data_IF_047362115616
#
_entry.id   IF_047362115616
#
_cell.length_a   1.000
_cell.length_b   1.000
_cell.length_c   1.000
_cell.angle_alpha   90.00
_cell.angle_beta   90.00
_cell.angle_gamma   90.00
#
_symmetry.space_group_name_H-M   'P 1'
#
loop_
_entity.id
_entity.type
_entity.pdbx_description
1 polymer ?
#
# COMPACT_ATOMS: atom_id res chain seq x y z
N UNK A 1 14.24 16.35 -5.91
CA UNK A 1 14.99 15.74 -6.82
C UNK A 1 14.19 16.03 -8.43
N UNK A 2 15.06 15.83 -9.39
CA UNK A 2 15.02 16.04 -10.89
C UNK A 2 14.04 14.78 -10.84
N UNK A 3 13.04 15.08 -12.37
CA UNK A 3 12.26 14.16 -12.74
C UNK A 3 13.16 13.28 -13.42
N UNK A 4 13.91 13.33 -14.06
CA UNK A 4 14.96 12.31 -14.60
C UNK A 4 15.07 11.17 -13.62
N UNK A 5 15.20 11.96 -12.96
CA UNK A 5 16.48 10.76 -11.75
C UNK A 5 15.16 9.80 -11.26
N UNK A 6 14.31 10.83 -10.87
CA UNK A 6 12.83 9.66 -9.97
C UNK A 6 12.12 8.85 -11.13
N UNK A 7 12.69 9.07 -12.26
CA UNK A 7 11.61 7.88 -13.23
C UNK A 7 12.45 6.59 -13.50
N UNK A 8 14.36 7.15 -13.35
CA UNK A 8 15.12 6.35 -13.41
C UNK A 8 14.61 5.10 -11.95
N UNK A 9 15.10 5.65 -11.19
CA UNK A 9 14.85 5.61 -9.05
C UNK A 9 13.32 4.87 -9.23
N UNK A 10 12.29 4.92 -10.10
CA UNK A 10 11.41 4.56 -9.93
C UNK A 10 11.70 3.04 -10.62
N UNK A 11 12.11 3.17 -11.57
CA UNK A 11 12.59 1.83 -12.34
C UNK A 11 13.48 0.84 -11.94
N UNK A 12 14.50 1.33 -11.37
CA UNK A 12 15.31 0.43 -11.03
C UNK A 12 15.08 0.24 -9.45
N UNK A 13 14.66 0.43 -8.53
CA UNK A 13 14.15 0.06 -7.01
C UNK A 13 12.57 -0.31 -6.82
N UNK A 14 11.75 0.30 -7.57
CA UNK A 14 10.51 0.06 -7.37
C UNK A 14 9.72 -1.25 -8.47
N UNK A 15 9.78 -0.88 -9.31
CA UNK A 15 9.56 -1.95 -10.57
C UNK A 15 10.30 -2.95 -10.76
N UNK A 16 11.61 -2.53 -10.92
CA UNK A 16 12.64 -3.96 -11.06
C UNK A 16 12.09 -5.54 -10.40
N UNK A 17 12.15 -6.17 -11.69
CA UNK A 17 11.74 -7.74 -11.23
C UNK A 17 10.26 -7.83 -11.09
N UNK A 18 9.37 -6.69 -11.11
CA UNK A 18 8.54 -6.74 -10.76
C UNK A 18 7.24 -6.51 -12.09
N UNK A 19 7.62 -5.34 -12.71
CA UNK A 19 6.97 -4.79 -14.09
C UNK A 19 8.57 -4.60 -15.04
N UNK A 20 8.45 -5.19 -16.00
CA UNK A 20 9.73 -4.84 -17.25
C UNK A 20 9.06 -4.12 -18.02
N UNK A 21 7.68 -3.79 -18.05
CA UNK A 21 6.97 -2.73 -19.02
C UNK A 21 7.14 -1.65 -18.40
N UNK A 22 6.89 -0.79 -16.88
CA UNK A 22 7.14 -0.30 -16.37
C UNK A 22 8.51 0.39 -16.26
N UNK A 23 9.21 -0.89 -15.62
CA UNK A 23 10.59 -0.34 -15.80
C UNK A 23 11.61 0.43 -17.16
N UNK A 24 11.01 -0.64 -18.20
CA UNK A 24 11.49 -0.07 -19.61
C UNK A 24 10.59 1.34 -20.01
N UNK A 25 9.39 1.72 -19.51
CA UNK A 25 8.63 3.07 -20.00
C UNK A 25 9.67 4.02 -18.99
N UNK A 26 9.88 4.02 -17.94
CA UNK A 26 10.53 4.59 -16.75
C UNK A 26 12.12 5.22 -17.55
N UNK A 27 12.63 3.86 -17.74
CA UNK A 27 14.27 3.90 -18.11
C UNK A 27 14.09 5.30 -19.24
N UNK A 28 13.09 4.87 -20.25
CA UNK A 28 12.79 5.56 -21.84
C UNK A 28 12.63 7.16 -21.34
N UNK A 29 11.45 7.39 -20.26
CA UNK A 29 11.23 8.94 -19.83
C UNK A 29 12.11 9.67 -19.67
N UNK A 30 13.21 8.42 -18.51
CA UNK A 30 14.57 9.21 -18.03
C UNK A 30 15.73 10.05 -18.80
N UNK A 31 15.86 9.05 -20.15
CA UNK A 31 16.45 9.95 -20.93
C UNK A 31 16.07 10.42 -22.30
N UNK A 32 15.15 10.78 -21.85
CA UNK A 32 13.85 11.40 -23.02
C UNK A 32 13.90 12.52 -22.34
N UNK A 33 14.65 13.50 -23.76
CA UNK A 33 14.40 15.37 -23.39
C UNK A 33 12.53 16.02 -23.73
N UNK A 34 12.22 15.21 -24.53
CA UNK A 34 10.24 16.01 -24.88
C UNK A 34 9.87 15.22 -23.75
N UNK A 35 9.85 14.00 -23.58
CA UNK A 35 9.30 13.49 -22.64
C UNK A 35 8.98 14.22 -21.10
N UNK A 36 10.06 14.38 -20.72
CA UNK A 36 10.46 15.38 -19.74
C UNK A 36 9.86 16.69 -19.60
N UNK A 37 10.03 17.54 -20.45
CA UNK A 37 9.44 18.82 -20.91
C UNK A 37 7.93 18.71 -20.67
N UNK A 38 7.17 17.87 -21.03
CA UNK A 38 6.19 17.46 -20.91
C UNK A 38 5.52 17.46 -19.22
N UNK A 39 6.27 16.30 -19.35
CA UNK A 39 6.06 15.96 -17.53
C UNK A 39 5.99 17.29 -16.69
N UNK A 40 7.36 17.84 -17.22
CA UNK A 40 7.67 19.16 -16.16
C UNK A 40 6.52 20.73 -16.12
N UNK A 41 5.46 20.23 -17.34
CA UNK A 41 4.14 21.37 -16.91
C UNK A 41 3.84 20.63 -15.79
N UNK A 42 3.56 19.52 -14.96
CA UNK A 42 2.59 19.19 -14.30
C UNK A 42 3.60 19.70 -12.75
N UNK A 43 2.95 20.12 -11.87
CA UNK A 43 3.10 20.41 -10.42
C UNK A 43 3.85 19.67 -9.91
N UNK A 44 5.17 19.64 -9.24
CA UNK A 44 6.50 18.78 -8.48
C UNK A 44 5.31 17.93 -8.26
N UNK A 45 4.42 17.51 -7.39
CA UNK A 45 4.01 16.55 -6.18
C UNK A 45 2.74 15.73 -7.29
N UNK A 46 2.89 16.20 -8.67
CA UNK A 46 2.14 15.63 -9.93
C UNK A 46 3.09 14.51 -10.66
N UNK A 47 4.26 14.75 -10.89
CA UNK A 47 5.16 14.18 -11.28
C UNK A 47 5.61 13.00 -11.43
N UNK A 48 4.78 11.81 -10.59
CA UNK A 48 5.15 11.05 -9.74
C UNK A 48 4.88 9.60 -10.81
N UNK A 49 5.57 8.85 -11.23
CA UNK A 49 5.55 7.52 -12.38
C UNK A 49 4.47 6.68 -11.76
N UNK A 50 4.41 6.08 -11.05
CA UNK A 50 2.73 5.86 -11.11
C UNK A 50 1.47 6.56 -11.64
N UNK A 51 1.41 7.86 -11.29
CA UNK A 51 0.52 9.06 -11.65
C UNK A 51 0.47 9.08 -13.09
N UNK A 52 1.56 9.00 -13.83
CA UNK A 52 1.45 9.48 -15.27
C UNK A 52 1.33 8.41 -16.02
N UNK A 53 2.14 7.30 -15.53
CA UNK A 53 1.98 6.12 -16.65
C UNK A 53 0.25 5.39 -15.77
N UNK A 54 0.23 5.91 -15.14
CA UNK A 54 -1.62 4.94 -15.02
C UNK A 54 -2.60 5.93 -15.41
N UNK A 55 -2.46 7.23 -15.57
CA UNK A 55 -2.93 8.20 -16.73
C UNK A 55 -3.03 7.68 -17.95
N UNK A 56 -1.64 7.60 -18.21
CA UNK A 56 -1.63 6.92 -19.95
C UNK A 56 -2.37 5.75 -19.75
N UNK A 57 -2.11 4.53 -18.88
CA UNK A 57 -3.47 3.65 -19.14
C UNK A 57 -4.55 3.37 -18.88
N UNK A 58 -5.08 4.58 -17.88
CA UNK A 58 -6.08 5.01 -17.97
C UNK A 58 -7.00 5.56 -19.37
N UNK A 59 -6.17 6.03 -20.05
CA UNK A 59 -6.94 6.55 -21.76
C UNK A 59 -6.30 5.80 -22.72
N UNK A 60 -5.99 4.38 -22.16
CA UNK A 60 -5.35 3.39 -23.42
C UNK A 60 -4.66 2.99 -23.79
N UNK A 61 -3.43 3.75 -23.15
CA UNK A 61 -2.47 3.09 -23.81
C UNK A 61 -1.83 1.42 -23.61
N UNK A 62 -1.51 0.57 -24.94
CA UNK A 62 -1.24 -0.69 -24.85
C UNK A 62 0.19 -1.10 -23.99
N UNK A 63 0.36 -1.70 -23.30
CA UNK A 63 1.39 -2.79 -22.90
C UNK A 63 2.14 -2.76 -23.94
N UNK A 64 3.45 -2.63 -24.23
CA UNK A 64 4.34 -2.63 -25.12
C UNK A 64 5.49 -2.29 -24.70
N UNK A 65 6.09 -2.15 -26.14
CA UNK A 65 7.57 -1.44 -26.69
C UNK A 65 7.35 0.15 -26.01
N UNK A 66 8.75 0.98 -25.51
CA UNK A 66 8.77 2.25 -25.24
C UNK A 66 8.31 3.13 -26.13
N UNK A 67 8.69 3.08 -27.87
CA UNK A 67 8.73 3.71 -28.37
C UNK A 67 6.91 4.36 -28.65
N UNK A 68 6.34 3.24 -29.00
CA UNK A 68 4.83 3.19 -29.19
C UNK A 68 4.22 3.91 -27.85
N UNK A 69 4.81 3.60 -26.77
CA UNK A 69 4.03 4.76 -25.70
C UNK A 69 4.40 5.67 -25.24
N UNK A 70 5.72 6.29 -26.15
CA UNK A 70 6.62 7.50 -26.05
C UNK A 70 5.23 8.38 -27.50
N UNK A 71 5.24 7.86 -28.41
CA UNK A 71 4.00 7.96 -28.95
C UNK A 71 2.73 8.41 -28.88
N UNK A 72 2.53 7.48 -28.05
CA UNK A 72 0.87 7.86 -27.03
C UNK A 72 1.35 8.72 -26.50
N UNK A 73 1.86 9.06 -25.25
CA UNK A 73 2.28 10.07 -24.73
C UNK A 73 2.38 11.59 -24.89
N UNK A 74 2.56 11.20 -26.25
CA UNK A 74 3.18 12.82 -27.06
C UNK A 74 1.81 13.12 -27.49
N UNK A 75 1.04 12.69 -28.29
CA UNK A 75 0.24 12.47 -29.21
C UNK A 75 -1.33 13.09 -28.08
N UNK A 76 -1.13 12.35 -26.97
CA UNK A 76 -2.40 12.81 -26.15
C UNK A 76 -1.73 13.55 -24.83
N UNK A 77 -1.06 14.07 -24.36
CA UNK A 77 -0.30 14.40 -23.44
C UNK A 77 -1.11 15.35 -22.88
N UNK A 78 -2.36 16.31 -23.51
CA UNK A 78 -3.35 17.40 -23.02
C UNK A 78 -4.03 16.42 -22.05
N UNK A 79 -4.32 15.26 -22.55
CA UNK A 79 -5.56 14.51 -22.41
C UNK A 79 -4.94 13.89 -20.54
N UNK A 80 -3.46 13.24 -21.12
CA UNK A 80 -2.70 12.56 -19.73
C UNK A 80 -2.42 13.50 -19.05
N UNK A 81 -2.59 14.71 -18.92
CA UNK A 81 -2.12 16.08 -18.19
C UNK A 81 -3.30 16.27 -17.32
N UNK A 82 -4.42 16.11 -17.81
CA UNK A 82 -6.01 16.90 -17.03
C UNK A 82 -5.85 15.51 -16.30
N UNK A 83 -6.00 14.24 -16.69
CA UNK A 83 -6.17 12.97 -15.86
C UNK A 83 -5.22 12.83 -14.79
N UNK A 84 -3.82 13.51 -14.91
CA UNK A 84 -3.02 13.71 -13.77
C UNK A 84 -3.58 14.80 -12.77
N UNK A 85 -4.16 15.48 -13.21
CA UNK A 85 -4.43 16.63 -12.67
C UNK A 85 -5.90 16.50 -11.82
N UNK A 86 -6.56 16.00 -12.44
CA UNK A 86 -7.91 15.24 -11.82
C UNK A 86 -7.78 13.91 -10.62
N UNK A 87 -6.49 13.24 -10.70
CA UNK A 87 -6.45 11.84 -10.13
C UNK A 87 -5.40 11.78 -9.42
N UNK A 88 -5.41 10.72 -8.40
CA UNK A 88 -4.09 10.88 -7.52
C UNK A 88 -4.47 9.30 -7.36
N UNK A 89 -2.59 8.94 -7.16
CA UNK A 89 -2.03 7.21 -6.98
C UNK A 89 -2.96 7.21 -6.06
N UNK A 90 -3.45 6.01 -6.15
CA UNK A 90 -4.26 5.55 -4.84
C UNK A 90 -4.14 3.91 -5.22
N UNK A 91 -3.04 3.51 -4.35
CA UNK A 91 -2.48 1.94 -3.94
C UNK A 91 -3.69 1.43 -3.17
N UNK A 92 -4.66 0.86 -3.60
CA UNK A 92 -5.98 -0.22 -2.97
C UNK A 92 -5.36 -1.57 -2.51
N UNK A 93 -4.00 -1.67 -1.83
CA UNK A 93 -3.54 -3.34 -2.15
C UNK A 93 -4.51 -4.50 -1.01
N UNK A 94 -5.33 -4.89 -1.77
CA UNK A 94 -6.59 -5.65 -1.38
C UNK A 94 -5.28 -6.91 -0.47
N UNK A 95 -4.18 -7.23 -0.82
CA UNK A 95 -3.29 -8.02 -0.46
C UNK A 95 -3.41 -7.64 1.23
N UNK A 96 -3.60 -6.33 1.45
CA UNK A 96 -2.49 -6.27 2.97
C UNK A 96 -3.40 -6.56 4.67
N UNK A 97 -4.65 -7.14 4.30
CA UNK A 97 -5.75 -7.67 5.15
C UNK A 97 -4.73 -9.22 5.74
N UNK A 98 -4.17 -10.03 4.73
CA UNK A 98 -3.32 -11.35 5.06
C UNK A 98 -2.48 -10.92 6.39
N UNK A 99 -1.54 -9.40 6.31
CA UNK A 99 -0.45 -9.18 7.27
C UNK A 99 -1.17 -8.72 8.56
N UNK A 100 -2.17 -7.82 8.19
CA UNK A 100 -3.22 -7.55 9.15
C UNK A 100 -3.60 -8.17 10.02
N UNK A 101 -4.45 -9.16 9.71
CA UNK A 101 -5.53 -10.09 10.48
C UNK A 101 -4.78 -10.40 11.67
N UNK A 102 -3.77 -11.06 11.82
CA UNK A 102 -3.23 -11.15 13.23
C UNK A 102 -3.02 -10.07 14.40
N UNK A 103 -3.07 -8.90 13.69
CA UNK A 103 -3.05 -8.11 14.78
C UNK A 103 -4.54 -7.62 15.13
N UNK A 104 -5.81 -7.63 13.95
CA UNK A 104 -7.12 -7.38 14.11
C UNK A 104 -7.43 -8.38 15.23
N UNK A 105 -7.22 -9.44 14.68
CA UNK A 105 -7.71 -10.71 15.80
C UNK A 105 -7.51 -10.53 17.26
N UNK A 106 -6.36 -9.90 17.33
CA UNK A 106 -5.88 -10.03 18.57
C UNK A 106 -6.54 -8.85 19.74
N UNK A 107 -7.33 -8.07 18.82
CA UNK A 107 -7.85 -6.59 19.66
C UNK A 107 -9.29 -6.88 19.98
N UNK A 108 -9.70 -7.35 18.18
CA UNK A 108 -11.13 -7.52 18.27
C UNK A 108 -11.34 -8.66 17.17
N UNK A 109 -12.19 -10.15 18.09
CA UNK A 109 -12.84 -11.03 16.97
C UNK A 109 -14.15 -11.42 17.26
N UNK A 110 -15.06 -10.07 17.84
CA UNK A 110 -16.22 -10.89 17.86
C UNK A 110 -17.10 -9.61 18.99
N UNK A 111 -18.15 -8.74 18.52
CA UNK A 111 -18.18 -8.08 17.40
C UNK A 111 -16.95 -7.01 17.38
N UNK A 112 -16.80 -6.98 16.53
CA UNK A 112 -15.65 -5.45 16.08
C UNK A 112 -16.28 -4.29 14.97
N UNK A 113 -16.00 -2.90 15.46
CA UNK A 113 -16.19 -1.77 14.11
C UNK A 113 -14.69 -1.81 13.83
N UNK A 114 -14.13 -1.25 12.18
CA UNK A 114 -13.31 -1.37 11.57
C UNK A 114 -13.03 0.24 10.90
N UNK A 115 -12.09 0.96 11.45
CA UNK A 115 -12.24 1.75 10.79
C UNK A 115 -10.62 2.29 10.31
N UNK A 116 -10.82 2.61 8.80
CA UNK A 116 -9.52 2.76 7.98
C UNK A 116 -9.03 4.13 7.60
N UNK A 117 -7.89 5.03 8.03
CA UNK A 117 -7.91 5.91 7.58
C UNK A 117 -6.66 6.02 6.39
N UNK A 118 -7.10 6.91 4.84
CA UNK A 118 -6.03 6.83 4.02
C UNK A 118 -6.72 5.38 2.97
N UNK A 119 -8.34 4.95 3.08
CA UNK A 119 -8.85 3.69 2.78
C UNK A 119 -9.16 3.84 1.38
N UNK A 120 -8.57 4.90 0.86
CA UNK A 120 -8.74 4.66 -0.87
C UNK A 120 -10.29 4.17 -1.22
N UNK A 121 -10.23 3.13 -1.51
CA UNK A 121 -11.53 2.56 -2.10
C UNK A 121 -12.27 1.47 -0.97
N UNK A 122 -11.60 1.45 0.01
CA UNK A 122 -11.96 0.41 1.46
C UNK A 122 -12.01 -1.02 0.89
N UNK A 123 -10.87 -1.66 0.53
CA UNK A 123 -11.19 -2.80 0.22
C UNK A 123 -10.37 -3.27 0.85
N UNK A 124 -9.80 -2.83 1.90
CA UNK A 124 -8.94 -3.29 3.69
C UNK A 124 -9.58 -3.73 4.71
N UNK A 125 -11.03 -3.03 4.13
CA UNK A 125 -12.10 -3.10 5.61
C UNK A 125 -12.63 -4.43 5.53
N UNK A 126 -12.56 -4.99 4.91
CA UNK A 126 -13.39 -6.90 4.42
C UNK A 126 -12.69 -7.93 5.03
N UNK A 127 -11.65 -8.03 6.00
CA UNK A 127 -10.90 -9.07 6.80
C UNK A 127 -11.42 -10.13 7.11
N UNK A 128 -12.78 -9.84 7.15
CA UNK A 128 -14.13 -10.98 7.39
C UNK A 128 -14.73 -11.53 6.26
N UNK A 129 -14.22 -10.96 4.93
CA UNK A 129 -15.19 -11.85 3.58
C UNK A 129 -14.12 -12.24 2.58
N UNK A 130 -12.55 -12.27 2.74
CA UNK A 130 -11.63 -12.51 2.07
C UNK A 130 -11.06 -14.33 2.83
N UNK A 131 -10.54 -14.78 2.38
CA UNK A 131 -9.91 -16.25 2.69
C UNK A 131 -8.35 -16.04 2.71
N UNK A 132 -7.87 -16.62 3.80
CA UNK A 132 -6.44 -16.82 4.15
C UNK A 132 -5.87 -18.00 3.99
N UNK A 133 -4.39 -18.25 3.50
CA UNK A 133 -3.51 -19.26 3.68
C UNK A 133 -2.15 -19.14 3.77
N UNK A 134 -2.16 -19.22 5.19
CA UNK A 134 -1.13 -19.15 5.52
C UNK A 134 0.39 -20.74 5.71
N UNK A 135 1.44 -20.30 5.42
CA UNK A 135 2.74 -21.33 5.21
C UNK A 135 2.85 -22.34 6.35
N UNK A 136 2.53 -23.34 6.33
CA UNK A 136 2.39 -23.92 7.51
C UNK A 136 1.31 -23.74 8.48
N UNK A 137 0.04 -22.58 8.44
CA UNK A 137 -0.98 -22.32 9.17
C UNK A 137 -1.91 -22.79 8.75
N UNK A 138 -2.86 -21.92 9.37
CA UNK A 138 -4.24 -22.00 9.30
C UNK A 138 -5.06 -22.05 7.75
N UNK A 139 -6.17 -22.74 7.34
CA UNK A 139 -6.80 -21.89 6.04
C UNK A 139 -8.00 -21.25 6.57
N UNK A 140 -8.05 -20.10 6.87
CA UNK A 140 -9.49 -19.50 6.99
C UNK A 140 -10.22 -18.82 6.10
N UNK A 141 -11.60 -19.69 6.27
CA UNK A 141 -12.81 -19.00 5.05
C UNK A 141 -14.01 -18.23 5.82
N UNK A 142 -14.74 -17.20 5.16
CA UNK A 142 -15.51 -16.32 5.70
C UNK A 142 -16.43 -17.93 6.53
N UNK A 143 -17.84 -17.73 7.12
CA UNK A 143 -18.77 -18.28 7.44
C UNK A 143 -19.54 -19.06 6.48
N UNK A 144 -19.78 -17.94 5.37
CA UNK A 144 -20.74 -18.61 4.25
C UNK A 144 -19.85 -19.32 3.16
N UNK A 145 -18.54 -20.07 3.43
CA UNK A 145 -17.42 -20.21 2.28
C UNK A 145 -16.40 -19.59 2.29
N UNK A 146 -15.75 -20.64 1.31
CA UNK A 146 -14.57 -20.37 0.82
C UNK A 146 -15.02 -18.62 -0.04
N UNK A 147 -13.80 -17.63 -0.06
CA UNK A 147 -13.86 -16.61 -1.09
C UNK A 147 -13.91 -16.13 -2.19
N UNK A 148 -14.05 -15.63 -3.30
CA UNK A 148 -13.11 -15.10 -4.20
C UNK A 148 -11.51 -14.41 -3.89
N UNK A 149 -11.78 -14.04 -2.86
CA UNK A 149 -10.29 -13.30 -2.42
C UNK A 149 -9.77 -14.08 -1.78
N UNK A 150 -8.71 -15.21 -2.17
CA UNK A 150 -7.57 -15.90 -1.56
C UNK A 150 -6.11 -14.89 -1.12
N UNK A 151 -6.05 -14.58 0.15
CA UNK A 151 -4.79 -13.99 0.05
C UNK A 151 -3.73 -15.33 1.13
N UNK A 152 -2.82 -15.57 0.05
CA UNK A 152 -1.34 -16.51 0.56
C UNK A 152 -0.40 -15.25 1.40
N UNK A 153 -0.27 -15.81 2.28
CA UNK A 153 0.52 -15.19 3.19
C UNK A 153 1.87 -15.94 4.24
N UNK A 154 3.12 -15.83 3.34
CA UNK A 154 4.48 -16.74 3.79
C UNK A 154 4.55 -15.62 5.25
N UNK A 155 5.02 -16.81 6.18
CA UNK A 155 5.53 -16.11 7.73
C UNK A 155 7.09 -16.12 7.97
N UNK A 156 7.27 -15.76 8.86
CA UNK A 156 8.68 -15.38 9.57
C UNK A 156 8.42 -15.74 11.15
N UNK A 157 8.98 -16.05 12.10
CA UNK A 157 9.85 -15.94 12.96
C UNK A 157 8.01 -16.43 14.14
N UNK A 158 7.64 -17.36 13.56
CA UNK A 158 6.33 -17.58 13.93
C UNK A 158 5.15 -16.72 14.68
N UNK A 159 4.55 -16.05 13.73
CA UNK A 159 3.55 -14.85 14.09
C UNK A 159 2.18 -15.38 15.13
N UNK A 160 2.01 -14.85 15.80
CA UNK A 160 0.63 -15.24 16.41
C UNK A 160 -1.26 -15.38 15.28
N UNK A 161 -0.67 -16.65 14.41
CA UNK A 161 -1.73 -16.54 13.65
C UNK A 161 -3.12 -16.80 14.23
N UNK A 162 -4.37 -16.41 13.29
CA UNK A 162 -5.80 -16.38 14.21
C UNK A 162 -6.15 -17.60 13.93
N UNK A 163 -7.25 -18.31 14.52
CA UNK A 163 -8.07 -19.55 14.00
C UNK A 163 -9.32 -19.20 13.36
N UNK A 164 -9.93 -17.86 13.38
CA UNK A 164 -11.04 -16.95 13.10
C UNK A 164 -10.71 -16.30 12.36
N UNK A 165 -11.91 -15.35 11.45
CA UNK A 165 -11.72 -14.44 11.17
C UNK A 165 -12.54 -13.71 12.06
N UNK A 166 -12.59 -12.46 12.21
CA UNK A 166 -12.85 -10.99 13.30
C UNK A 166 -14.56 -11.50 12.67
N UNK A 167 -15.44 -10.99 13.49
CA UNK A 167 -16.95 -10.92 13.32
C UNK A 167 -16.80 -8.97 13.27
N UNK A 168 -16.84 -8.46 11.94
CA UNK A 168 -16.67 -7.36 11.72
C UNK A 168 -18.12 -6.49 11.29
N UNK A 169 -19.20 -5.84 12.69
CA UNK A 169 -20.29 -5.97 12.35
C UNK A 169 -20.22 -4.08 11.84
N UNK A 170 -19.14 -3.29 11.79
CA UNK A 170 -19.14 -2.44 11.46
C UNK A 170 -18.20 -1.61 10.54
N UNK A 171 -18.02 -1.11 9.30
CA UNK A 171 -16.77 -0.87 8.28
C UNK A 171 -16.78 0.35 7.92
N UNK A 172 -15.84 1.71 8.24
CA UNK A 172 -15.88 2.99 7.54
C UNK A 172 -14.53 3.23 7.32
N UNK A 173 -14.62 4.00 6.19
CA UNK A 173 -13.15 4.44 5.60
C UNK A 173 -13.02 5.89 5.42
N UNK A 174 -11.81 6.38 5.89
CA UNK A 174 -11.77 8.04 6.00
C UNK A 174 -10.23 7.79 4.77
N UNK A 175 -10.99 8.77 3.13
CA UNK A 175 -9.70 9.43 2.28
C UNK A 175 -9.82 10.33 1.94
N UNK A 176 -9.21 11.38 1.76
CA UNK A 176 -9.04 12.62 1.15
C UNK A 176 -9.43 12.47 -0.16
N UNK A 177 -9.82 11.39 -0.90
CA UNK A 177 -10.33 11.22 -2.38
C UNK A 177 -11.02 9.57 -2.36
N UNK A 178 -11.65 9.46 -1.76
CA UNK A 178 -12.38 8.29 -1.34
C UNK A 178 -12.65 7.85 -3.03
N UNK A 179 -12.62 6.61 -3.69
CA UNK A 179 -13.15 5.83 -5.02
C UNK A 179 -14.20 4.87 -4.56
N UNK A 180 -15.35 4.87 -5.47
CA UNK A 180 -16.61 4.49 -5.52
C UNK A 180 -16.07 3.31 -6.53
N UNK A 181 -16.18 1.83 -5.79
CA UNK A 181 -15.76 1.03 -6.83
C UNK A 181 -16.96 0.24 -7.42
N UNK A 182 -18.48 1.03 -7.33
CA UNK A 182 -19.35 0.72 -7.64
C UNK A 182 -19.68 1.30 -9.36
N UNK A 183 -18.76 2.88 -8.68
CA UNK A 183 -18.67 3.33 -10.24
C UNK A 183 -17.43 3.25 -11.15
N UNK A 184 -18.07 2.78 -12.04
CA UNK A 184 -17.60 2.27 -13.57
C UNK A 184 -15.79 2.82 -13.93
N UNK A 185 -16.16 4.36 -13.44
CA UNK A 185 -14.84 5.66 -13.60
C UNK A 185 -13.59 5.09 -12.81
N UNK A 186 -14.12 4.91 -11.61
CA UNK A 186 -13.32 5.09 -10.20
C UNK A 186 -12.58 3.49 -10.42
N UNK A 187 -13.26 2.69 -10.78
CA UNK A 187 -12.83 0.75 -10.93
C UNK A 187 -12.26 0.79 -12.46
N UNK A 188 -12.32 1.83 -13.01
CA UNK A 188 -11.02 1.86 -14.51
C UNK A 188 -10.12 2.79 -13.82
N UNK A 189 -10.11 3.29 -13.13
CA UNK A 189 -8.81 4.28 -12.65
C UNK A 189 -7.97 3.26 -11.54
N UNK A 190 -8.47 2.45 -10.55
CA UNK A 190 -7.87 1.73 -9.66
C UNK A 190 -7.19 0.78 -10.62
N UNK A 191 -7.54 0.07 -11.60
CA UNK A 191 -7.02 -1.11 -12.53
C UNK A 191 -6.13 0.04 -13.31
N UNK A 192 -6.16 1.05 -13.67
CA UNK A 192 -4.74 1.87 -14.33
C UNK A 192 -3.65 1.79 -13.05
N UNK A 193 -3.71 1.51 -11.95
CA UNK A 193 -2.59 1.86 -11.07
C UNK A 193 -2.05 0.40 -10.58
N UNK A 194 -2.69 -0.73 -11.47
CA UNK A 194 -2.15 -1.93 -11.19
C UNK A 194 -1.06 -2.43 -12.59
N UNK A 195 -0.12 -2.69 -12.43
CA UNK A 195 1.00 -2.90 -13.04
C UNK A 195 0.90 -3.67 -13.87
N UNK A 196 1.36 -3.80 -15.04
CA UNK A 196 0.51 -4.40 -16.15
C UNK A 196 0.90 -6.28 -16.09
N UNK A 197 2.27 -6.59 -15.57
CA UNK A 197 2.06 -7.93 -15.37
C UNK A 197 1.52 -8.58 -13.85
N UNK A 198 1.20 -7.51 -13.01
CA UNK A 198 0.42 -7.97 -11.39
C UNK A 198 -0.94 -8.82 -11.91
N UNK A 199 -0.93 -9.40 -12.89
CA UNK A 199 -2.54 -10.04 -12.97
C UNK A 199 -3.34 -10.72 -11.87
N UNK A 200 -2.25 -11.08 -10.86
CA UNK A 200 -3.02 -11.60 -9.72
C UNK A 200 -3.92 -10.44 -8.87
N UNK A 201 -2.57 -9.20 -8.72
CA UNK A 201 -3.17 -8.03 -8.35
C UNK A 201 -4.78 -7.41 -8.52
N UNK A 202 -4.56 -7.54 -10.37
CA UNK A 202 -5.61 -6.89 -11.09
C UNK A 202 -7.17 -7.97 -10.40
N UNK A 203 -6.81 -9.32 -10.93
CA UNK A 203 -7.89 -10.33 -10.34
C UNK A 203 -8.70 -9.65 -8.52
N UNK A 204 -7.42 -9.69 -8.05
CA UNK A 204 -7.65 -9.59 -6.67
C UNK A 204 -9.10 -8.03 -6.70
N UNK A 205 -8.52 -7.36 -7.44
CA UNK A 205 -9.30 -5.97 -7.03
C UNK A 205 -10.32 -6.15 -7.87
N UNK A 206 -10.82 -6.85 -8.93
CA UNK A 206 -11.79 -6.99 -9.24
C UNK A 206 -12.97 -8.37 -8.42
N UNK A 207 -12.23 -8.76 -7.66
CA UNK A 207 -13.40 -9.70 -6.98
C UNK A 207 -13.57 -9.16 -5.85
N UNK A 208 -12.68 -8.37 -4.81
CA UNK A 208 -12.71 -7.06 -3.99
C UNK A 208 -13.55 -6.42 -3.64
N UNK A 209 -13.58 -5.45 -4.90
CA UNK A 209 -14.80 -4.97 -5.78
C UNK A 209 -16.20 -5.31 -5.72
N UNK A 210 -16.07 -6.62 -5.98
CA UNK A 210 -17.61 -7.22 -5.92
C UNK A 210 -18.02 -7.31 -4.68
N UNK A 211 -17.32 -8.05 -3.87
CA UNK A 211 -17.54 -7.58 -2.10
C UNK A 211 -18.17 -6.17 -2.01
N UNK A 212 -17.32 -5.40 -2.33
CA UNK A 212 -17.78 -4.37 -1.72
C UNK A 212 -18.72 -3.58 -2.40
N UNK A 213 -19.23 -3.44 -3.60
CA UNK A 213 -20.82 -3.56 -4.15
C UNK A 213 -21.99 -3.99 -3.36
N UNK A 214 -21.58 -5.51 -2.71
CA UNK A 214 -22.30 -6.27 -2.15
C UNK A 214 -22.71 -5.50 -0.84
N UNK A 215 -21.89 -5.02 0.06
CA UNK A 215 -22.02 -4.55 1.49
C UNK A 215 -20.67 -3.65 1.83
N UNK A 216 -21.44 -2.30 0.94
CA UNK A 216 -20.64 -1.29 0.60
C UNK A 216 -20.55 -0.06 2.30
N UNK A 217 -19.16 -0.02 1.84
CA UNK A 217 -18.44 0.45 3.39
C UNK A 217 -19.09 1.83 3.11
N UNK A 218 -18.57 2.66 4.54
CA UNK A 218 -19.13 3.49 5.06
C UNK A 218 -18.18 4.79 4.67
N UNK A 219 -17.65 5.21 3.44
CA UNK A 219 -16.34 5.98 3.07
C UNK A 219 -17.10 7.41 3.02
N UNK A 220 -16.00 7.83 3.80
CA UNK A 220 -15.79 9.52 4.13
C UNK A 220 -14.90 10.33 3.53
N UNK A 221 -15.07 11.02 2.53
CA UNK A 221 -14.45 12.27 2.13
C UNK A 221 -14.11 13.21 2.85
N UNK A 222 -12.23 13.26 3.66
CA UNK A 222 -12.38 13.95 4.97
C UNK A 222 -11.05 13.98 4.89
N UNK A 223 -10.28 14.67 5.85
CA UNK A 223 -9.04 14.58 6.49
C UNK A 223 -8.71 13.70 8.19
N UNK A 224 -7.94 12.95 8.08
CA UNK A 224 -7.94 12.00 9.09
C UNK A 224 -7.71 13.02 10.56
N UNK A 225 -7.47 13.60 10.84
CA UNK A 225 -7.07 14.95 11.73
C UNK A 225 -8.65 14.72 12.30
N UNK A 226 -9.01 15.35 10.95
CA UNK A 226 -10.97 16.54 11.30
C UNK A 226 -11.64 15.66 11.63
N UNK A 227 -11.74 14.68 10.97
CA UNK A 227 -13.09 13.75 10.45
C UNK A 227 -13.06 12.21 11.20
N UNK A 228 -11.80 11.69 12.34
CA UNK A 228 -11.94 10.59 12.78
C UNK A 228 -12.48 10.48 14.05
N UNK A 229 -13.13 11.81 14.63
CA UNK A 229 -13.51 11.84 15.85
C UNK A 229 -15.78 11.49 15.64
N UNK A 230 -15.46 12.34 14.10
CA UNK A 230 -16.95 12.02 14.27
C UNK A 230 -17.51 10.54 13.68
N UNK A 231 -16.53 9.87 12.51
CA UNK A 231 -16.65 8.74 12.37
C UNK A 231 -16.43 7.30 13.32
N UNK A 232 -15.75 7.62 14.53
CA UNK A 232 -15.63 6.97 15.35
C UNK A 232 -16.89 6.81 16.67
N UNK A 233 -17.80 7.83 16.39
CA UNK A 233 -19.32 8.26 16.78
C UNK A 233 -20.66 7.56 15.83
N UNK A 234 -19.66 7.05 14.75
CA UNK A 234 -20.85 6.80 14.05
C UNK A 234 -20.71 4.78 14.40
N UNK A 235 -19.55 4.33 14.51
CA UNK A 235 -19.90 3.11 14.92
C UNK A 235 -20.60 2.47 16.16
N UNK A 236 -21.44 1.58 16.18
CA UNK A 236 -21.96 0.74 16.88
C UNK A 236 -22.03 0.90 18.63
N UNK A 237 -23.07 1.67 19.41
CA UNK A 237 -22.60 1.41 21.23
C UNK A 237 -22.24 0.33 21.69
N UNK A 238 -21.51 -0.38 22.41
CA UNK A 238 -20.51 -1.02 23.14
C UNK A 238 -20.34 -2.21 22.32
N UNK A 239 -19.96 -1.80 20.88
CA UNK A 239 -18.60 -2.49 19.71
C UNK A 239 -17.53 -1.57 19.88
N UNK A 240 -16.07 -2.87 20.73
CA UNK A 240 -14.86 -2.26 20.71
C UNK A 240 -14.61 -1.65 18.86
N UNK A 241 -14.25 -0.53 18.92
CA UNK A 241 -13.71 0.00 17.62
C UNK A 241 -12.07 -0.06 17.50
N UNK A 242 -11.76 -0.54 16.15
CA UNK A 242 -10.41 -0.53 15.84
C UNK A 242 -10.11 0.09 14.76
N UNK A 243 -9.26 1.52 14.99
CA UNK A 243 -8.74 2.20 14.14
C UNK A 243 -7.34 1.53 13.61
N UNK A 244 -7.00 1.93 11.84
CA UNK A 244 -5.67 1.12 11.83
C UNK A 244 -6.07 2.10 10.16
N UNK A 245 -4.73 2.10 9.82
CA UNK A 245 -4.15 2.62 8.44
C UNK A 245 -2.94 1.52 7.78
N UNK A 246 -3.20 0.89 6.67
CA UNK A 246 -2.57 0.30 6.17
C UNK A 246 -1.48 0.55 5.16
N UNK A 247 -1.14 2.03 4.58
CA UNK A 247 -0.14 2.50 4.05
C UNK A 247 0.13 4.26 4.85
N UNK A 248 -1.19 4.72 4.88
CA UNK A 248 -1.05 6.37 4.34
C UNK A 248 -0.29 7.09 5.53
N UNK A 249 0.36 6.32 6.78
CA UNK A 249 1.39 7.43 7.32
C UNK A 249 3.00 7.81 6.76
N UNK A 250 2.95 6.82 5.30
CA UNK A 250 3.87 6.99 4.81
C UNK A 250 3.94 8.48 4.04
N UNK A 251 3.02 8.38 3.80
CA UNK A 251 2.43 10.09 2.84
C UNK A 251 2.39 11.08 3.32
N UNK A 252 1.97 11.43 4.63
CA UNK A 252 1.87 12.21 6.07
C UNK A 252 2.97 12.89 6.15
N UNK A 253 2.87 14.29 5.64
CA UNK A 253 4.14 14.97 6.51
C UNK A 253 4.51 15.00 7.98
N UNK A 254 5.56 15.07 8.45
CA UNK A 254 6.17 14.52 9.49
C UNK A 254 5.81 15.01 10.99
N UNK A 255 4.95 16.27 10.76
CA UNK A 255 4.25 16.86 12.01
C UNK A 255 3.19 16.20 11.94
N UNK A 256 2.04 15.85 10.69
CA UNK A 256 1.30 15.27 10.99
C UNK A 256 1.29 13.86 11.65
N UNK A 257 2.12 12.90 11.14
CA UNK A 257 2.43 11.73 11.20
C UNK A 257 2.82 11.51 13.16
N UNK A 258 3.81 12.69 13.62
CA UNK A 258 3.69 12.95 14.63
C UNK A 258 2.39 13.05 15.52
N UNK A 259 1.49 13.64 14.95
CA UNK A 259 0.71 14.20 16.00
C UNK A 259 -0.62 12.87 15.93
N UNK A 260 -0.93 12.51 15.07
CA UNK A 260 -1.62 10.70 15.54
C UNK A 260 -1.76 10.37 16.46
N UNK A 261 -0.62 10.06 17.27
CA UNK A 261 -0.36 8.83 18.30
C UNK A 261 -1.07 10.34 19.73
N UNK A 262 -1.00 10.95 19.44
CA UNK A 262 -1.88 12.13 20.32
C UNK A 262 -3.26 11.97 20.35
N UNK A 263 -3.70 12.23 19.00
CA UNK A 263 -5.32 12.15 18.54
C UNK A 263 -5.67 10.79 19.30
N UNK A 264 -5.06 10.15 18.96
CA UNK A 264 -5.21 8.08 19.12
C UNK A 264 -6.18 8.12 20.62
N UNK A 265 -4.67 9.14 21.23
CA UNK A 265 -5.24 9.04 23.11
C UNK A 265 -6.19 9.74 23.57
N UNK A 266 -6.18 10.85 22.64
CA UNK A 266 -7.37 12.23 23.34
C UNK A 266 -8.79 11.24 23.13
N UNK A 267 -8.65 10.57 21.67
CA UNK A 267 -10.10 9.82 21.54
C UNK A 267 -10.49 8.37 22.37
N UNK A 268 -9.49 8.43 23.20
CA UNK A 268 -9.29 7.23 23.94
C UNK A 268 -8.52 5.81 23.88
N UNK A 269 -7.84 5.74 22.37
CA UNK A 269 -7.77 4.59 22.10
C UNK A 269 -6.73 4.27 23.29
N UNK A 270 -6.75 3.32 23.52
CA UNK A 270 -5.26 3.20 25.14
C UNK A 270 -4.44 2.13 24.70
N UNK A 271 -4.17 1.59 23.44
CA UNK A 271 -3.54 0.61 22.74
C UNK A 271 -2.99 1.32 21.32
N UNK A 272 -1.89 2.14 21.07
CA UNK A 272 -1.41 2.55 19.67
C UNK A 272 -0.43 1.67 19.43
N UNK A 273 -0.54 0.91 18.55
CA UNK A 273 0.73 0.66 18.15
C UNK A 273 1.17 0.69 16.05
N UNK A 274 2.00 0.94 16.34
CA UNK A 274 3.26 1.62 15.09
C UNK A 274 3.71 0.68 14.79
N UNK A 275 3.21 0.21 13.90
CA UNK A 275 3.53 -0.91 13.00
C UNK A 275 3.53 -0.60 11.42
N UNK A 276 3.95 0.13 10.92
CA UNK A 276 3.87 0.53 9.45
C UNK A 276 3.85 -1.11 8.92
N UNK A 277 2.90 -1.54 8.50
CA UNK A 277 3.39 -3.07 7.48
C UNK A 277 3.64 -2.59 6.08
N UNK A 278 4.78 -2.35 6.37
CA UNK A 278 5.50 -1.92 5.14
C UNK A 278 5.67 -4.12 5.22
N UNK A 279 5.66 -4.53 4.35
CA UNK A 279 5.79 -5.82 4.21
C UNK A 279 7.09 -6.25 4.88
N UNK A 280 7.56 -6.79 5.94
CA UNK A 280 9.16 -7.43 5.79
C UNK A 280 9.63 -8.49 5.45
N UNK A 281 7.86 -9.42 4.79
CA UNK A 281 8.03 -10.14 3.76
C UNK A 281 9.04 -9.88 2.46
N UNK A 282 8.72 -8.50 2.44
CA UNK A 282 9.74 -7.94 1.17
C UNK A 282 10.71 -7.04 2.07
N UNK A 283 12.12 -7.69 2.06
CA UNK A 283 13.37 -6.91 3.03
C UNK A 283 14.27 -7.18 1.55
N UNK A 284 14.00 -7.92 0.26
CA UNK A 284 14.90 -7.92 -0.50
C UNK A 284 14.97 -6.92 -1.84
N UNK A 285 14.15 -6.06 -2.01
CA UNK A 285 14.48 -4.85 -2.66
C UNK A 285 13.94 -3.63 -2.25
N UNK A 286 14.95 -3.03 -1.03
CA UNK A 286 15.29 -1.62 -0.87
C UNK A 286 16.71 -1.31 -1.19
N UNK A 287 17.09 -0.49 -1.71
CA UNK A 287 18.39 -0.26 -2.22
C UNK A 287 19.02 0.49 -0.76
N UNK A 288 20.79 0.14 -0.50
CA UNK A 288 20.92 0.82 0.34
C UNK A 288 21.15 2.47 -0.20
N UNK A 289 20.15 3.43 1.09
CA UNK A 289 20.37 4.73 0.64
C UNK A 289 19.02 5.87 1.82
N UNK A 290 18.58 4.70 2.31
CA UNK A 290 17.84 5.66 3.48
C UNK A 290 18.51 6.10 4.68
N UNK A 291 19.17 7.01 4.64
CA UNK A 291 19.50 7.59 5.59
C UNK A 291 19.95 6.52 6.95
N UNK A 292 21.20 5.96 7.13
CA UNK A 292 22.54 5.92 8.18
C UNK A 292 22.49 7.35 8.98
N UNK A 293 21.64 7.10 10.56
CA UNK A 293 22.93 7.59 11.27
C UNK A 293 22.15 6.96 12.49
N UNK A 294 22.64 7.10 14.14
CA UNK A 294 22.27 6.41 14.84
C UNK A 294 21.50 6.81 16.13
N UNK A 295 21.00 6.21 17.03
CA UNK A 295 21.05 7.03 18.11
C UNK A 295 20.84 5.46 19.52
N UNK A 296 21.88 5.25 19.95
CA UNK A 296 22.51 5.32 21.33
C UNK A 296 21.67 4.98 22.11
N UNK A 297 21.86 4.17 22.94
CA UNK A 297 21.34 4.06 24.49
C UNK A 297 20.90 4.96 25.17
N UNK A 298 20.24 4.93 26.48
CA UNK A 298 20.39 4.13 28.06
C UNK A 298 19.12 3.59 28.42
N UNK A 299 19.25 2.52 29.42
CA UNK A 299 20.36 1.95 30.10
C UNK A 299 19.78 0.78 30.74
N UNK A 300 20.56 -0.70 31.14
CA UNK A 300 21.49 -0.68 32.18
C UNK A 300 22.13 -1.98 31.89
N UNK A 301 23.20 -2.09 32.61
CA UNK A 301 23.68 -3.64 32.90
C UNK A 301 24.53 -4.51 32.25
N UNK A 302 25.80 -5.17 32.03
CA UNK A 302 27.47 -4.82 32.30
C UNK A 302 27.98 -5.31 31.61
N UNK A 303 29.62 -5.27 32.63
CA UNK A 303 30.75 -6.19 32.02
C UNK A 303 31.13 -6.02 30.30
N UNK A 304 32.89 -5.68 30.34
CA UNK A 304 33.74 -5.47 29.47
C UNK A 304 34.02 -6.80 28.79
N UNK A 305 34.89 -6.37 27.85
CA UNK A 305 36.52 -7.22 27.93
C UNK A 305 37.15 -7.32 26.54
N UNK A 306 37.57 -6.72 26.21
CA UNK A 306 38.76 -5.95 24.67
C UNK A 306 39.31 -7.09 23.89
N UNK A 307 40.41 -6.35 22.98
CA UNK A 307 39.77 -6.93 21.67
C UNK A 307 40.93 -7.61 20.62
N UNK A 308 40.89 -8.05 19.58
CA UNK A 308 41.42 -7.91 18.24
C UNK A 308 42.50 -9.47 18.10
N UNK A 309 43.23 -9.21 16.83
CA UNK A 309 42.76 -9.14 15.48
C UNK A 309 42.65 -10.03 14.53
N UNK A 310 43.29 -10.08 13.04
CA UNK A 310 42.66 -10.85 11.92
C UNK A 310 42.86 -11.42 10.97
N UNK A 311 42.25 -12.24 9.93
CA UNK A 311 42.84 -12.58 8.69
C UNK A 311 41.88 -12.76 7.54
N UNK A 312 42.06 -12.07 6.57
CA UNK A 312 42.10 -13.19 4.98
C UNK A 312 40.63 -13.28 4.28
N UNK A 313 40.38 -12.82 3.18
CA UNK A 313 39.54 -12.93 2.06
C UNK A 313 40.16 -14.75 1.49
N UNK A 314 38.66 -15.25 1.29
CA UNK A 314 38.77 -15.29 -0.32
C UNK A 314 36.99 -16.18 -0.81
N UNK A 315 37.06 -15.63 -1.80
CA UNK A 315 36.36 -16.58 -2.76
C UNK A 315 34.69 -17.37 -2.80
N UNK A 316 33.91 -16.79 -3.70
CA UNK A 316 33.09 -17.67 -4.60
C UNK A 316 31.70 -17.15 -4.37
N UNK A 317 30.63 -16.99 -5.67
CA UNK A 317 29.41 -16.37 -5.28
C UNK A 317 28.32 -17.49 -5.51
N UNK A 318 27.90 -17.70 -4.65
CA UNK A 318 26.06 -18.60 -4.66
C UNK A 318 25.26 -17.78 -4.70
N UNK A 319 24.58 -18.15 -6.09
CA UNK A 319 23.32 -17.79 -6.45
C UNK A 319 22.62 -18.64 -5.91
N UNK A 320 21.98 -18.79 -5.32
CA UNK A 320 20.25 -19.28 -5.41
C UNK A 320 19.32 -18.47 -5.41
N UNK A 321 18.09 -18.88 -6.13
CA UNK A 321 17.08 -18.72 -6.53
C UNK A 321 16.46 -19.24 -5.70
N UNK A 322 15.17 -18.53 -4.46
CA UNK A 322 13.86 -19.27 -4.01
C UNK A 322 13.28 -17.69 -3.42
#
# INVERSE_FOLDING_TARGET
>A
METAARYRNFAEREVHDYSPCYERWCLGISGDTELLALIETLPVYKRQPNLVLGAARYLGVTVGPFEEFKDFLIANWAQVREVAMTRRTQTNEVGRPAVLLPLLSRYGSDPVALIEFGTSAGLCLYPDRYSYTYDGGPVLDPLDGRSSVVLPCATTGNPPLPDRLPNVVHRAGIDLNPLDVSDPDDLRWLESLVWPEQRNRLDRLHNAALIACRDSPRLVRGDLMKSLSDVVREAPAGVPVIVFGSAVLLYLPKEDRAAVPAMMQELGFLRTHRRTVLGRSIRAFLPAGFGRRPVMSTSEGGARAEPLPPRRRSRGPHAWSC
#
